data_IF_020647847711
#
_entry.id   IF_020647847711
#
_cell.length_a   1.000
_cell.length_b   1.000
_cell.length_c   1.000
_cell.angle_alpha   90.00
_cell.angle_beta   90.00
_cell.angle_gamma   90.00
#
_symmetry.space_group_name_H-M   'P 1'
#
loop_
_entity.id
_entity.type
_entity.pdbx_description
1 polymer ?
#
# COMPACT_ATOMS: atom_id res chain seq x y z
N UNK A 1 -15.05 -6.10 -2.18
CA UNK A 1 -15.08 -5.48 -1.35
C UNK A 1 -14.16 -5.54 -0.71
N UNK A 2 -13.51 -4.33 0.11
CA UNK A 2 -12.31 -4.45 1.02
C UNK A 2 -13.20 -4.77 2.35
N UNK A 3 -12.27 -5.92 3.24
CA UNK A 3 -12.49 -6.27 4.62
C UNK A 3 -12.18 -5.50 5.77
N UNK A 4 -12.04 -4.08 5.09
CA UNK A 4 -11.52 -2.88 6.16
C UNK A 4 -12.80 -2.32 6.14
N UNK A 5 -13.02 -0.94 7.29
CA UNK A 5 -14.05 -0.04 7.05
C UNK A 5 -13.64 1.26 6.66
N UNK A 6 -14.45 1.96 5.54
CA UNK A 6 -14.64 3.13 4.97
C UNK A 6 -13.17 3.99 6.07
N UNK A 7 -13.70 4.36 7.54
CA UNK A 7 -12.49 5.00 8.04
C UNK A 7 -11.18 4.71 8.38
N UNK A 8 -10.92 3.18 7.82
CA UNK A 8 -9.70 2.53 8.33
C UNK A 8 -9.07 3.20 6.73
N UNK A 9 -9.85 2.57 6.07
CA UNK A 9 -9.41 2.81 4.41
C UNK A 9 -8.70 4.64 4.46
N UNK A 10 -9.48 5.39 5.04
CA UNK A 10 -9.37 6.82 4.85
C UNK A 10 -7.94 7.21 5.09
N UNK A 11 -7.79 6.18 6.84
CA UNK A 11 -6.53 6.65 7.68
C UNK A 11 -5.36 6.00 6.94
N UNK A 12 -5.69 5.38 6.38
CA UNK A 12 -4.42 4.64 5.99
C UNK A 12 -3.91 5.34 4.26
N UNK A 13 -5.25 5.68 3.58
CA UNK A 13 -5.06 6.93 2.40
C UNK A 13 -4.21 8.03 3.13
N UNK A 14 -4.59 8.45 4.30
CA UNK A 14 -4.57 9.93 4.73
C UNK A 14 -2.15 9.76 5.24
N UNK A 15 -2.44 8.58 5.80
CA UNK A 15 -0.53 8.13 6.12
C UNK A 15 0.18 7.77 4.91
N UNK A 16 -0.38 7.11 4.12
CA UNK A 16 0.18 6.74 2.47
C UNK A 16 0.35 8.17 1.80
N UNK A 17 -0.54 9.28 1.96
CA UNK A 17 0.35 10.00 1.25
C UNK A 17 1.03 11.50 2.56
N UNK A 18 1.03 11.23 3.42
CA UNK A 18 1.89 11.71 4.12
C UNK A 18 4.04 10.82 4.36
N UNK A 19 3.80 9.69 4.49
CA UNK A 19 4.59 8.90 3.88
C UNK A 19 5.38 8.79 2.65
N UNK A 20 4.68 8.56 1.57
CA UNK A 20 5.18 8.93 -0.08
C UNK A 20 4.76 10.05 -0.58
N UNK A 21 4.17 11.30 0.26
CA UNK A 21 3.70 12.22 -1.11
C UNK A 21 3.40 12.26 -1.68
N UNK A 22 2.92 13.22 -2.37
CA UNK A 22 1.60 13.37 -3.65
C UNK A 22 2.38 14.08 -4.55
N UNK A 23 2.58 12.99 -5.84
CA UNK A 23 3.05 13.96 -6.95
C UNK A 23 2.46 14.28 -8.30
N UNK A 24 1.92 15.42 -8.80
CA UNK A 24 0.49 15.20 -9.73
C UNK A 24 1.60 15.02 -11.51
N UNK A 25 2.81 14.28 -11.36
CA UNK A 25 3.28 14.32 -12.96
C UNK A 25 4.21 13.14 -12.32
N UNK A 26 4.52 12.27 -13.50
CA UNK A 26 5.22 10.89 -13.60
C UNK A 26 6.85 11.49 -13.01
N UNK A 27 7.40 10.75 -12.16
CA UNK A 27 8.88 11.23 -11.39
C UNK A 27 9.72 9.52 -11.45
N UNK A 28 10.59 9.95 -10.90
CA UNK A 28 11.28 8.86 -11.12
C UNK A 28 11.78 8.95 -9.30
N UNK A 29 11.82 7.24 -8.43
CA UNK A 29 11.64 6.93 -7.73
C UNK A 29 13.16 6.87 -6.74
N UNK A 30 13.76 6.85 -5.15
CA UNK A 30 14.60 6.28 -5.66
C UNK A 30 15.58 5.01 -6.13
N UNK A 31 14.87 3.97 -7.17
CA UNK A 31 15.61 3.22 -7.33
C UNK A 31 15.67 3.23 -9.16
N UNK A 32 14.99 4.38 -9.83
CA UNK A 32 15.19 5.31 -10.77
C UNK A 32 13.55 4.61 -11.61
N UNK A 33 12.80 3.88 -11.12
CA UNK A 33 11.72 3.30 -11.81
C UNK A 33 10.68 4.86 -12.11
N UNK A 34 9.93 4.55 -12.90
CA UNK A 34 8.93 5.74 -13.31
C UNK A 34 7.32 5.61 -12.27
N UNK A 35 7.17 6.65 -11.26
CA UNK A 35 6.20 6.36 -10.45
C UNK A 35 5.33 7.69 -10.63
N UNK A 36 3.96 8.00 -10.39
CA UNK A 36 3.32 9.11 -9.99
C UNK A 36 2.45 8.44 -8.62
N UNK A 37 1.82 10.07 -8.40
CA UNK A 37 0.23 10.29 -7.17
C UNK A 37 1.02 9.45 -5.75
N UNK A 38 0.76 8.99 -5.54
CA UNK A 38 0.92 8.15 -3.97
C UNK A 38 1.98 7.11 -4.13
N UNK A 39 3.02 6.90 -4.12
CA UNK A 39 3.58 5.87 -4.53
C UNK A 39 3.71 4.75 -5.80
N UNK A 40 2.55 5.22 -6.78
CA UNK A 40 2.26 4.20 -7.94
C UNK A 40 3.25 4.09 -8.66
N UNK A 41 3.67 2.47 -8.84
CA UNK A 41 4.80 2.42 -9.45
C UNK A 41 3.92 2.16 -10.96
N UNK A 42 4.47 3.05 -12.06
CA UNK A 42 3.76 2.61 -13.61
C UNK A 42 4.15 0.96 -14.28
N UNK A 43 3.49 0.47 -14.13
CA UNK A 43 3.24 -1.17 -14.83
C UNK A 43 3.46 -0.81 -16.71
N UNK A 44 3.31 -1.70 -17.38
CA UNK A 44 3.44 -2.23 -18.97
C UNK A 44 1.84 -2.02 -18.96
N UNK A 45 0.74 -2.29 -17.92
CA UNK A 45 -0.67 -2.43 -18.10
C UNK A 45 -1.18 -1.24 -18.11
N UNK A 46 -0.44 0.14 -17.25
CA UNK A 46 -0.70 1.23 -17.58
C UNK A 46 -0.60 2.18 -18.42
N UNK A 47 -1.38 2.92 -18.71
CA UNK A 47 -2.17 4.16 -19.70
C UNK A 47 -0.51 4.80 -19.82
N UNK A 48 0.06 4.81 -18.61
CA UNK A 48 1.01 5.80 -18.67
C UNK A 48 2.65 5.00 -19.03
N UNK A 49 2.97 4.07 -19.10
CA UNK A 49 4.43 3.23 -19.89
C UNK A 49 5.24 4.22 -20.39
N UNK A 50 4.72 4.54 -21.28
CA UNK A 50 4.93 5.03 -22.43
C UNK A 50 5.73 6.31 -22.16
N UNK A 51 5.22 6.90 -21.35
CA UNK A 51 4.99 8.38 -21.02
C UNK A 51 6.38 9.00 -20.79
N UNK A 52 6.92 9.71 -21.25
CA UNK A 52 8.13 10.71 -20.33
C UNK A 52 7.68 11.02 -18.70
N UNK A 53 9.28 10.96 -18.12
CA UNK A 53 9.06 11.51 -16.70
C UNK A 53 8.77 12.97 -16.94
N UNK A 54 7.79 13.45 -15.89
CA UNK A 54 7.08 15.01 -16.09
C UNK A 54 6.30 15.07 -16.76
N UNK A 55 5.50 14.15 -17.01
CA UNK A 55 3.82 14.30 -17.65
C UNK A 55 3.24 14.70 -16.63
N UNK A 56 2.12 15.52 -16.50
CA UNK A 56 1.02 15.65 -16.06
C UNK A 56 -0.11 14.53 -15.76
N UNK A 57 -0.24 14.13 -14.33
CA UNK A 57 -1.55 13.21 -14.66
C UNK A 57 -2.54 13.43 -13.76
N UNK A 58 -4.00 13.46 -14.14
CA UNK A 58 -4.98 13.98 -13.59
C UNK A 58 -5.17 13.67 -12.01
N UNK A 59 -5.69 14.44 -11.30
CA UNK A 59 -6.14 13.94 -10.16
C UNK A 59 -7.35 12.80 -10.24
N UNK A 60 -8.21 12.62 -11.08
CA UNK A 60 -8.77 11.24 -10.74
C UNK A 60 -8.31 9.94 -11.63
N UNK A 61 -6.77 10.21 -12.17
CA UNK A 61 -6.11 8.85 -12.13
C UNK A 61 -4.95 8.89 -11.38
N UNK A 62 -4.89 9.57 -10.51
CA UNK A 62 -4.21 9.32 -9.18
C UNK A 62 -5.13 8.81 -8.65
N UNK A 63 -6.63 8.83 -8.12
CA UNK A 63 -7.07 8.42 -7.43
C UNK A 63 -7.81 6.56 -7.45
N UNK A 64 -7.80 6.93 -9.39
CA UNK A 64 -8.03 5.57 -9.98
C UNK A 64 -6.61 4.84 -9.60
N UNK A 65 -5.67 5.32 -9.67
CA UNK A 65 -4.19 4.14 -9.27
C UNK A 65 -4.48 3.85 -8.11
N UNK A 66 -4.02 5.10 -6.76
CA UNK A 66 -4.38 4.48 -5.98
C UNK A 66 -4.67 3.77 -5.33
N UNK A 67 -6.61 3.48 -5.66
CA UNK A 67 -7.63 2.83 -5.15
C UNK A 67 -6.73 1.29 -6.13
N UNK A 68 -6.61 1.21 -6.76
CA UNK A 68 -6.24 -0.04 -7.15
C UNK A 68 -5.27 -0.55 -6.41
N UNK A 69 -3.75 0.12 -6.23
CA UNK A 69 -2.74 -0.53 -5.65
C UNK A 69 -3.03 -0.75 -4.29
N UNK A 70 -4.25 0.04 -3.57
CA UNK A 70 -4.63 -0.02 -2.55
C UNK A 70 -5.39 -1.80 -1.95
N UNK A 71 -6.54 -1.86 -3.12
CA UNK A 71 -6.88 -2.97 -3.00
C UNK A 71 -5.94 -4.28 -3.25
N UNK A 72 -4.77 -4.08 -3.98
CA UNK A 72 -3.81 -5.35 -4.54
C UNK A 72 -3.09 -5.29 -2.96
N UNK A 73 -2.75 -4.32 -3.00
CA UNK A 73 -2.48 -4.54 -0.69
C UNK A 73 -3.08 -5.21 0.18
N UNK A 74 -4.33 -4.44 0.33
CA UNK A 74 -5.24 -5.09 0.99
C UNK A 74 -5.80 -6.32 0.65
N UNK A 75 -5.58 -6.99 -0.21
CA UNK A 75 -5.99 -8.09 -0.86
C UNK A 75 -4.79 -9.25 -0.55
N UNK A 76 -3.63 -8.50 -0.72
CA UNK A 76 -2.72 -9.72 -0.46
C UNK A 76 -2.39 -9.39 0.88
N UNK A 77 -2.65 -8.75 1.72
CA UNK A 77 -2.44 -8.72 2.88
C UNK A 77 -3.21 -10.06 3.36
N UNK A 78 -4.26 -9.83 3.06
CA UNK A 78 -5.29 -10.91 3.89
C UNK A 78 -4.85 -12.63 3.20
N UNK A 79 -4.40 -12.41 1.84
CA UNK A 79 -4.15 -13.56 1.24
C UNK A 79 -3.04 -14.50 2.36
N UNK A 80 -1.57 -13.21 2.94
CA UNK A 80 -0.20 -13.62 3.79
C UNK A 80 -0.89 -14.27 5.01
N UNK A 81 -1.84 -13.40 5.42
CA UNK A 81 -2.65 -13.40 6.85
C UNK A 81 -3.95 -13.35 6.54
N UNK A 82 -4.83 -14.43 6.52
CA UNK A 82 -6.18 -14.74 6.61
C UNK A 82 -6.71 -14.56 7.59
N UNK A 83 -6.30 -13.88 8.83
CA UNK A 83 -7.10 -13.65 10.06
C UNK A 83 -6.96 -12.54 10.49
N UNK A 84 -6.09 -11.49 9.50
CA UNK A 84 -6.40 -10.40 10.04
C UNK A 84 -7.70 -9.38 9.61
N UNK A 85 -8.76 -10.00 9.60
CA UNK A 85 -10.38 -9.89 9.88
C UNK A 85 -10.48 -9.21 10.73
N UNK A 86 -9.80 -10.36 11.69
CA UNK A 86 -10.11 -10.57 13.07
C UNK A 86 -9.20 -9.46 14.06
N UNK A 87 -8.12 -8.71 13.63
CA UNK A 87 -7.12 -7.89 14.61
C UNK A 87 -8.05 -6.56 15.29
N UNK A 88 -7.27 -5.96 15.80
CA UNK A 88 -7.36 -4.47 16.22
C UNK A 88 -7.19 -3.61 14.63
N UNK A 89 -8.32 -2.18 14.53
CA UNK A 89 -7.97 -1.56 13.42
C UNK A 89 -6.91 -1.22 13.28
N UNK A 90 -6.06 -0.80 14.25
CA UNK A 90 -4.63 -0.27 14.09
C UNK A 90 -3.57 -1.16 13.53
N UNK A 91 -3.95 -2.34 13.75
CA UNK A 91 -2.74 -3.54 13.48
C UNK A 91 -3.75 -3.83 12.32
N UNK A 92 -4.54 -3.92 11.60
CA UNK A 92 -5.10 -4.17 9.99
C UNK A 92 -4.17 -3.06 9.39
N UNK A 93 -4.46 -1.31 9.65
CA UNK A 93 -3.60 -0.17 9.27
C UNK A 93 -2.28 -0.57 8.99
N UNK A 94 -1.58 -0.48 9.86
CA UNK A 94 -0.40 -0.86 9.64
C UNK A 94 0.10 -2.05 8.80
N UNK A 95 -0.19 -3.40 8.94
CA UNK A 95 -0.31 -4.03 7.98
C UNK A 95 -0.76 -4.18 6.53
N UNK A 96 -1.57 -3.50 6.42
CA UNK A 96 -2.07 -3.01 5.15
C UNK A 96 -1.16 -1.89 4.36
N UNK A 97 -0.60 -0.82 5.00
CA UNK A 97 0.55 -0.05 4.80
C UNK A 97 1.77 -0.56 4.56
N UNK A 98 2.13 -1.48 5.51
CA UNK A 98 3.46 -2.10 5.33
C UNK A 98 3.28 -3.17 4.03
N UNK A 99 2.34 -3.77 3.62
CA UNK A 99 2.11 -4.60 2.44
C UNK A 99 2.34 -3.53 1.40
N UNK A 100 1.52 -2.49 0.91
CA UNK A 100 1.48 -1.41 -0.06
C UNK A 100 3.14 -0.97 -0.43
N UNK A 101 3.52 -0.64 0.48
CA UNK A 101 5.46 -0.52 -0.27
C UNK A 101 6.08 -1.64 0.26
N UNK A 102 5.76 -2.66 0.87
CA UNK A 102 6.71 -4.01 0.78
C UNK A 102 6.10 -5.28 -0.75
N UNK A 103 5.16 -5.32 -0.85
CA UNK A 103 4.16 -5.98 -1.71
C UNK A 103 4.90 -7.67 -0.95
N UNK A 104 4.60 -8.46 -1.56
CA UNK A 104 4.69 -9.81 -1.15
C UNK A 104 6.23 -10.17 -0.28
N UNK A 105 7.26 -9.23 -0.31
CA UNK A 105 8.19 -9.56 0.64
C UNK A 105 7.75 -9.45 2.23
N UNK A 106 6.81 -9.16 2.27
CA UNK A 106 6.18 -9.21 3.69
C UNK A 106 5.98 -10.52 4.71
N UNK A 107 5.98 -11.67 3.72
CA UNK A 107 5.88 -12.92 4.05
C UNK A 107 7.30 -13.51 4.78
N UNK A 108 8.53 -12.55 4.63
CA UNK A 108 9.98 -12.99 4.67
C UNK A 108 9.92 -12.43 6.29
N UNK A 109 9.23 -11.92 6.89
CA UNK A 109 9.12 -11.58 8.05
C UNK A 109 8.39 -12.73 9.47
N UNK A 110 9.10 -13.23 9.41
CA UNK A 110 9.17 -14.81 10.07
C UNK A 110 8.33 -14.52 11.81
N UNK A 111 8.94 -13.78 12.33
CA UNK A 111 9.18 -13.15 13.94
C UNK A 111 7.80 -12.08 13.96
N UNK A 112 7.63 -11.55 12.84
CA UNK A 112 6.34 -10.70 13.08
C UNK A 112 5.36 -11.54 12.84
N UNK A 113 5.19 -12.11 11.82
CA UNK A 113 4.03 -13.29 11.53
C UNK A 113 4.02 -13.92 12.89
N UNK A 114 5.50 -14.72 13.70
CA UNK A 114 4.51 -15.19 14.46
C UNK A 114 3.83 -14.38 16.19
N UNK A 115 4.41 -13.39 16.03
CA UNK A 115 3.80 -12.71 17.20
C UNK A 115 2.29 -11.93 16.49
N UNK A 116 1.86 -11.60 15.77
CA UNK A 116 0.43 -11.57 14.81
C UNK A 116 -0.33 -12.98 15.08
N UNK A 117 0.36 -14.16 14.84
CA UNK A 117 -0.11 -15.32 14.74
C UNK A 117 -1.10 -15.23 16.57
N UNK A 118 0.11 -15.10 17.32
CA UNK A 118 0.04 -15.09 18.87
C UNK A 118 -0.67 -13.65 19.80
N UNK A 119 -1.09 -13.14 18.59
CA UNK A 119 -1.87 -11.19 19.19
C UNK A 119 -0.72 -10.98 19.74
N UNK A 120 0.05 -10.70 19.84
CA UNK A 120 1.86 -10.44 20.87
C UNK A 120 2.11 -9.40 20.14
N UNK A 121 1.10 -8.06 20.17
CA UNK A 121 1.48 -6.67 19.39
C UNK A 121 2.81 -6.19 20.18
N UNK A 122 3.07 -6.48 21.31
CA UNK A 122 4.10 -5.74 22.06
C UNK A 122 5.11 -6.08 21.38
N UNK A 123 5.27 -7.64 20.82
CA UNK A 123 6.53 -8.30 19.62
C UNK A 123 6.67 -7.69 18.53
N UNK A 124 4.77 -7.64 18.08
CA UNK A 124 5.33 -7.15 16.66
C UNK A 124 5.86 -6.01 16.30
N UNK A 125 6.19 -4.52 17.37
CA UNK A 125 6.22 -3.15 17.06
C UNK A 125 7.75 -3.42 17.75
N UNK A 126 8.22 -4.55 18.27
CA UNK A 126 10.19 -4.64 18.17
C UNK A 126 10.88 -4.90 16.98
#
# INVERSE_FOLDING_TARGET
MSWLTTEEVDRIKAQLKEDEGFVAKIYLDSLGYKTFGIGHLIRESDPEYNLPVGTEISQDRIDSAFLDDFKEAASLTKDIYPKCTTWPGEVKEIMVNMTFNLGGKLKQFKNLATALENKDWNKAAD
#
